data_IF_414432759793
#
_entry.id   IF_414432759793
#
_cell.length_a   1.000
_cell.length_b   1.000
_cell.length_c   1.000
_cell.angle_alpha   90.00
_cell.angle_beta   90.00
_cell.angle_gamma   90.00
#
_symmetry.space_group_name_H-M   'P 1'
#
loop_
_entity.id
_entity.type
_entity.pdbx_description
1 polymer ?
#
# COMPACT_ATOMS: atom_id res chain seq x y z
N UNK A 1 -7.86 -11.81 -25.22
CA UNK A 1 -8.05 -11.50 -23.95
C UNK A 1 -7.47 -10.05 -23.90
N UNK A 2 -8.35 -9.13 -23.66
CA UNK A 2 -7.80 -7.33 -23.66
C UNK A 2 -7.89 -7.02 -22.22
N UNK A 3 -6.37 -6.95 -21.87
CA UNK A 3 -6.14 -6.04 -21.09
C UNK A 3 -5.95 -4.83 -21.45
N UNK A 4 -6.81 -3.72 -20.72
CA UNK A 4 -7.23 -2.62 -20.29
C UNK A 4 -6.09 -1.61 -19.36
N UNK A 5 -5.75 -0.29 -20.11
CA UNK A 5 -5.20 0.38 -19.12
C UNK A 5 -5.39 1.15 -18.50
N UNK A 6 -5.45 0.93 -17.18
CA UNK A 6 -5.76 1.96 -16.02
C UNK A 6 -6.02 3.27 -16.28
N UNK A 7 -6.78 4.18 -15.99
CA UNK A 7 -6.82 5.66 -16.70
C UNK A 7 -6.38 6.69 -15.61
N UNK A 8 -6.27 6.00 -14.26
CA UNK A 8 -5.38 6.47 -13.13
C UNK A 8 -3.74 6.00 -12.98
N UNK A 9 -3.44 4.80 -12.89
CA UNK A 9 -2.07 4.59 -12.78
C UNK A 9 -1.32 4.02 -13.99
N UNK A 10 -2.11 3.93 -15.19
CA UNK A 10 -1.74 3.33 -16.20
C UNK A 10 -1.03 2.29 -16.31
N UNK A 11 -1.57 1.33 -15.47
CA UNK A 11 -1.08 -0.14 -15.41
C UNK A 11 -2.49 -1.29 -16.15
N UNK A 12 -1.40 -2.00 -16.75
CA UNK A 12 -2.45 -3.37 -17.86
C UNK A 12 -3.42 -3.74 -16.46
N UNK A 13 -4.73 -3.86 -16.64
CA UNK A 13 -5.75 -4.53 -15.97
C UNK A 13 -6.36 -5.25 -16.74
N UNK A 14 -7.14 -6.45 -16.29
CA UNK A 14 -8.56 -7.18 -17.01
C UNK A 14 -9.67 -6.07 -17.37
N UNK A 15 -9.76 -6.42 -18.48
CA UNK A 15 -11.33 -5.63 -19.24
C UNK A 15 -12.41 -5.96 -18.17
N UNK A 16 -12.25 -7.04 -17.73
CA UNK A 16 -13.44 -7.57 -16.73
C UNK A 16 -12.75 -7.05 -14.69
N UNK A 17 -12.03 -6.25 -14.93
CA UNK A 17 -11.56 -6.05 -13.46
C UNK A 17 -12.55 -4.81 -12.36
N UNK A 18 -13.30 -4.60 -11.59
CA UNK A 18 -14.47 -3.81 -10.76
C UNK A 18 -13.85 -3.23 -10.89
N UNK A 19 -12.42 -3.38 -10.17
CA UNK A 19 -11.76 -1.87 -9.62
C UNK A 19 -10.39 -2.31 -9.85
N UNK A 20 -9.16 -1.50 -9.67
CA UNK A 20 -7.66 -1.51 -10.30
C UNK A 20 -7.02 -2.19 -8.99
N UNK A 21 -6.25 -3.66 -9.11
CA UNK A 21 -5.76 -4.27 -7.71
C UNK A 21 -4.53 -2.30 -7.62
N UNK A 22 -4.19 -2.10 -8.04
CA UNK A 22 -2.98 -1.00 -7.70
C UNK A 22 -2.92 0.10 -7.16
N UNK A 23 -4.15 0.47 -7.81
CA UNK A 23 -4.54 2.05 -7.61
C UNK A 23 -6.23 2.26 -6.49
N UNK A 24 -6.30 1.24 -7.12
CA UNK A 24 -7.77 0.87 -6.37
C UNK A 24 -8.97 1.50 -6.82
N UNK A 25 -8.69 2.23 -7.90
CA UNK A 25 -9.76 2.98 -8.62
C UNK A 25 -10.91 2.09 -9.43
N UNK A 26 -12.14 2.51 -9.32
CA UNK A 26 -13.40 1.81 -9.95
C UNK A 26 -13.42 1.88 -11.30
N UNK A 27 -12.83 0.81 -12.23
CA UNK A 27 -12.79 0.72 -13.82
C UNK A 27 -14.38 0.98 -14.33
N UNK A 28 -15.06 -0.30 -13.55
CA UNK A 28 -16.61 -0.61 -14.23
C UNK A 28 -17.33 0.15 -13.12
N UNK A 29 -17.50 1.71 -13.42
CA UNK A 29 -18.96 2.72 -13.32
C UNK A 29 -19.66 2.51 -14.02
N UNK A 30 -20.07 1.70 -15.24
CA UNK A 30 -21.11 1.48 -15.81
C UNK A 30 -22.67 1.36 -15.69
N UNK A 31 -23.31 2.38 -15.15
CA UNK A 31 -24.54 2.78 -15.20
C UNK A 31 -25.61 1.95 -16.25
N UNK A 32 -26.78 1.58 -15.45
CA UNK A 32 -27.80 1.27 -15.66
C UNK A 32 -28.71 -0.42 -15.23
N UNK A 33 -28.75 -0.57 -14.31
CA UNK A 33 -29.66 -1.39 -14.18
C UNK A 33 -30.31 -1.91 -12.94
N UNK A 34 -31.73 -1.29 -12.22
CA UNK A 34 -32.03 -1.50 -11.22
C UNK A 34 -32.69 -2.75 -10.85
N UNK A 35 -31.91 -3.81 -10.19
CA UNK A 35 -32.02 -4.97 -9.70
C UNK A 35 -30.55 -4.76 -8.28
N UNK A 36 -31.62 -4.93 -7.65
CA UNK A 36 -31.66 -5.55 -5.76
C UNK A 36 -30.60 -6.40 -6.10
N UNK A 37 -29.27 -6.14 -5.73
CA UNK A 37 -28.49 -7.28 -4.63
C UNK A 37 -27.89 -6.06 -4.08
N UNK A 38 -28.31 -6.38 -2.61
CA UNK A 38 -27.12 -5.75 -1.28
C UNK A 38 -26.33 -4.59 -0.70
N UNK A 39 -26.59 -3.80 -1.06
CA UNK A 39 -26.48 -2.84 0.36
C UNK A 39 -25.00 -3.65 1.27
N UNK A 40 -23.87 -3.52 0.60
CA UNK A 40 -23.12 -3.06 1.29
C UNK A 40 -21.62 -2.15 0.42
N UNK A 41 -22.13 -1.46 -0.02
CA UNK A 41 -21.42 -0.46 -0.91
C UNK A 41 -21.85 1.07 -0.13
N UNK A 42 -20.84 1.18 1.47
CA UNK A 42 -20.62 2.66 1.63
C UNK A 42 -19.44 2.29 2.79
N UNK A 43 -18.45 3.33 2.17
CA UNK A 43 -17.18 3.74 3.56
C UNK A 43 -16.16 2.26 3.57
N UNK A 44 -15.06 2.38 3.98
CA UNK A 44 -14.10 3.58 3.52
C UNK A 44 -12.72 2.65 4.22
N UNK A 45 -11.65 2.70 3.33
CA UNK A 45 -10.17 2.81 4.25
C UNK A 45 -9.73 2.13 4.97
N UNK A 46 -9.53 0.76 4.60
CA UNK A 46 -8.30 -0.06 5.16
C UNK A 46 -7.84 -0.83 4.42
N UNK A 47 -7.56 -0.58 3.41
CA UNK A 47 -6.25 -0.95 2.41
C UNK A 47 -5.23 0.26 3.35
N UNK A 48 -4.57 -0.73 4.42
CA UNK A 48 -3.59 0.29 5.43
C UNK A 48 -2.37 0.51 4.51
N UNK A 49 -2.25 1.59 3.87
CA UNK A 49 -1.65 2.15 3.03
C UNK A 49 -0.43 2.47 3.89
N UNK A 50 0.27 1.26 4.29
CA UNK A 50 1.58 1.72 5.30
C UNK A 50 2.60 0.39 5.20
N UNK A 51 3.93 0.49 4.57
CA UNK A 51 4.71 0.95 4.02
C UNK A 51 5.79 0.59 3.04
N UNK A 52 6.17 0.83 1.87
CA UNK A 52 7.41 0.47 1.41
C UNK A 52 8.80 1.49 2.27
N UNK A 53 8.46 1.73 3.77
CA UNK A 53 9.07 2.27 4.07
C UNK A 53 9.26 2.08 6.07
N UNK A 54 8.80 1.12 6.16
CA UNK A 54 8.86 0.86 7.71
C UNK A 54 10.60 -0.89 7.62
N UNK A 55 11.35 -0.84 6.69
CA UNK A 55 12.38 -1.70 6.15
C UNK A 55 13.56 -1.21 6.78
N UNK A 56 13.35 0.46 6.72
CA UNK A 56 14.48 0.84 7.09
C UNK A 56 14.57 1.39 8.75
N UNK A 57 13.83 1.65 9.02
CA UNK A 57 13.89 2.21 10.36
C UNK A 57 14.17 1.24 11.47
N UNK A 58 14.28 -0.35 11.46
CA UNK A 58 14.65 -1.05 12.25
C UNK A 58 16.13 -1.27 11.96
N UNK A 59 16.83 -1.12 11.13
CA UNK A 59 18.13 -1.19 11.12
C UNK A 59 18.68 -0.09 11.41
N UNK A 60 18.40 1.34 11.35
CA UNK A 60 18.44 2.72 11.76
C UNK A 60 19.10 2.61 13.67
N UNK A 61 18.01 2.50 14.14
CA UNK A 61 18.06 1.87 15.44
C UNK A 61 18.80 1.38 15.94
N UNK A 62 18.95 -0.04 15.35
CA UNK A 62 20.04 -1.23 15.76
C UNK A 62 21.49 0.02 15.56
N UNK A 63 21.49 0.19 14.41
CA UNK A 63 22.78 0.79 14.08
C UNK A 63 23.42 1.57 14.78
N UNK A 64 22.16 2.56 15.59
CA UNK A 64 21.95 4.05 16.49
C UNK A 64 23.00 3.42 17.89
N UNK A 65 22.24 2.32 18.13
CA UNK A 65 22.56 1.79 19.40
C UNK A 65 23.64 0.87 19.40
N UNK A 66 23.97 0.87 18.65
CA UNK A 66 24.98 -0.19 18.34
C UNK A 66 26.63 0.50 18.48
N UNK A 67 26.07 1.96 17.83
CA UNK A 67 27.18 3.26 18.13
C UNK A 67 27.48 3.61 19.75
N UNK A 68 26.31 3.87 20.43
CA UNK A 68 25.88 4.74 21.78
C UNK A 68 26.98 3.31 22.70
N UNK A 69 26.46 1.99 22.01
CA UNK A 69 27.08 0.94 23.38
C UNK A 69 28.58 0.86 23.14
N UNK A 70 28.95 1.21 21.98
CA UNK A 70 30.32 0.76 21.60
C UNK A 70 30.96 2.44 22.18
N UNK A 71 30.53 3.78 22.38
CA UNK A 71 31.17 4.85 22.69
C UNK A 71 31.51 4.55 23.85
N UNK A 72 30.36 3.83 24.68
CA UNK A 72 30.11 3.60 26.07
C UNK A 72 31.07 3.40 26.89
N UNK A 73 31.18 1.91 26.14
CA UNK A 73 32.30 1.09 26.41
C UNK A 73 33.70 1.55 26.14
N UNK A 74 34.10 2.16 25.22
CA UNK A 74 35.29 3.19 24.92
C UNK A 74 35.63 4.00 25.74
N UNK A 75 34.39 4.31 26.43
CA UNK A 75 34.68 5.55 27.63
C UNK A 75 35.11 5.33 28.78
N UNK A 76 34.34 3.55 29.16
CA UNK A 76 34.81 2.96 30.46
C UNK A 76 36.03 2.51 30.44
N UNK A 77 36.49 2.32 29.48
CA UNK A 77 37.58 1.79 28.87
C UNK A 77 39.24 2.85 29.53
N UNK A 78 39.01 4.08 28.83
CA UNK A 78 39.96 5.20 28.83
C UNK A 78 40.08 5.57 30.28
#
# INVERSE_FOLDING_TARGET
>A
MALINCPECNNEISDKAVSCPKCAFPINQQTSDPISKNDKGLTVADGVKTGCGMFIVLPLIIISLLIIVFALIFLSNT
#
